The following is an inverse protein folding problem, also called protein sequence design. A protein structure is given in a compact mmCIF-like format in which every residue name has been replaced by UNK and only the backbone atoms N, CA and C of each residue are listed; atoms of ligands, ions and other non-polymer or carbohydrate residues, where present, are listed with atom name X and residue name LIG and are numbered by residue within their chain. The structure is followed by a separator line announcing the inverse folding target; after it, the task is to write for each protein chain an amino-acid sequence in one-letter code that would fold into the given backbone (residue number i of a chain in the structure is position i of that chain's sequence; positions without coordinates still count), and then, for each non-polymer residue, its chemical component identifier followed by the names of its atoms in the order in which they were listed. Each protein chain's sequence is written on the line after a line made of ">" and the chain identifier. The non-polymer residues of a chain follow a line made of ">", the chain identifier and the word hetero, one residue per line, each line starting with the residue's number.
data_IF_537495740260
#
_entry.id   IF_537495740260
#
_cell.length_a   1.000
_cell.length_b   1.000
_cell.length_c   1.000
_cell.angle_alpha   90.00
_cell.angle_beta   90.00
_cell.angle_gamma   90.00
#
_symmetry.space_group_name_H-M   'P 1'
#
loop_
_entity.id
_entity.type
_entity.pdbx_description
1 polymer ?
#
# COMPACT_ATOMS: atom_id res chain seq x y z
N UNK A 1 33.01 -5.37 -1.53
CA UNK A 1 31.92 -5.72 -2.44
C UNK A 1 31.07 -6.58 -1.32
N UNK A 2 30.14 -5.48 -1.11
CA UNK A 2 28.84 -5.92 -0.06
C UNK A 2 27.96 -6.56 -0.74
N UNK A 3 27.99 -8.18 -0.43
CA UNK A 3 26.22 -9.04 -0.88
C UNK A 3 25.32 -8.81 -0.37
N UNK A 4 24.14 -7.95 0.04
CA UNK A 4 23.03 -7.99 -0.16
C UNK A 4 22.29 -8.78 -0.15
N UNK A 5 21.96 -9.96 0.23
CA UNK A 5 21.36 -11.23 0.39
C UNK A 5 19.53 -10.53 0.72
N UNK A 6 19.16 -10.30 -0.42
CA UNK A 6 17.26 -9.54 0.15
C UNK A 6 16.75 -10.45 0.28
N UNK A 7 16.14 -11.09 1.44
CA UNK A 7 14.92 -11.77 1.49
C UNK A 7 13.74 -11.53 2.07
N UNK A 8 12.98 -11.09 1.08
CA UNK A 8 11.83 -10.42 1.12
C UNK A 8 10.60 -11.37 2.12
N UNK A 9 10.36 -10.51 3.11
CA UNK A 9 10.26 -10.97 4.42
C UNK A 9 8.27 -10.48 4.10
N UNK A 10 7.52 -10.96 3.68
CA UNK A 10 5.64 -10.62 3.91
C UNK A 10 4.89 -11.11 4.41
N UNK A 11 5.02 -9.85 5.99
CA UNK A 11 4.46 -10.74 7.45
C UNK A 11 2.92 -9.90 6.70
N UNK A 12 1.91 -10.85 6.97
CA UNK A 12 0.29 -10.55 7.24
C UNK A 12 0.22 -10.73 8.54
N UNK A 13 0.07 -9.45 9.07
CA UNK A 13 -0.76 -8.50 10.16
C UNK A 13 -1.96 -8.85 10.32
N UNK A 14 -2.72 -9.86 10.77
CA UNK A 14 -4.25 -10.28 10.91
C UNK A 14 -4.75 -10.03 12.67
N UNK A 15 -5.27 -8.35 12.50
CA UNK A 15 -6.03 -8.00 13.46
C UNK A 15 -4.98 -6.42 13.73
N UNK A 16 -5.49 -5.91 12.93
CA UNK A 16 -5.57 -4.12 13.69
C UNK A 16 -6.95 -3.78 14.84
N UNK A 17 -6.65 -4.29 15.61
CA UNK A 17 -7.49 -3.61 16.69
C UNK A 17 -7.28 -1.95 16.78
N UNK A 18 -7.77 -1.45 16.20
CA UNK A 18 -8.10 -0.01 16.33
C UNK A 18 -9.23 0.14 16.43
N UNK A 19 -9.91 0.55 17.59
CA UNK A 19 -11.50 1.44 18.16
C UNK A 19 -11.33 2.54 17.14
N UNK A 20 -12.19 2.78 16.31
CA UNK A 20 -12.55 4.26 15.21
C UNK A 20 -12.31 3.37 13.61
N UNK A 21 -12.60 2.07 13.31
CA UNK A 21 -13.18 1.30 12.02
C UNK A 21 -14.17 1.96 11.07
N UNK A 22 -14.79 3.01 10.66
CA UNK A 22 -15.99 3.04 9.79
C UNK A 22 -16.28 2.21 8.90
N UNK A 23 -17.51 1.70 8.97
CA UNK A 23 -17.29 0.91 7.70
C UNK A 23 -16.89 1.38 6.43
N UNK A 24 -15.71 0.32 6.36
CA UNK A 24 -15.26 0.03 4.68
C UNK A 24 -13.66 0.16 5.18
N UNK A 25 -13.39 1.04 6.10
CA UNK A 25 -11.76 1.36 6.53
C UNK A 25 -10.75 0.31 6.65
N UNK A 26 -10.67 -0.73 5.59
CA UNK A 26 -9.11 -1.31 6.08
C UNK A 26 -9.23 -2.78 7.10
N UNK A 27 -8.71 -3.84 6.31
CA UNK A 27 -9.14 -4.69 7.44
C UNK A 27 -8.15 -5.38 7.46
N UNK A 28 -6.77 -5.47 6.09
CA UNK A 28 -5.68 -6.51 6.54
C UNK A 28 -4.08 -5.33 5.70
N UNK A 29 -3.29 -5.92 6.70
CA UNK A 29 -2.17 -4.95 6.46
C UNK A 29 -1.54 -5.96 5.95
N UNK A 30 -0.46 -5.69 4.94
CA UNK A 30 0.88 -6.36 4.55
C UNK A 30 2.20 -5.48 5.10
N UNK A 31 3.10 -5.59 5.39
CA UNK A 31 4.18 -5.45 5.69
C UNK A 31 5.82 -5.68 4.47
N UNK A 32 6.08 -5.44 3.69
CA UNK A 32 7.54 -5.93 3.40
C UNK A 32 8.95 -5.16 3.80
N UNK A 33 10.05 -5.81 4.44
CA UNK A 33 10.67 -5.56 4.56
C UNK A 33 12.38 -5.92 4.19
N UNK A 34 13.39 -5.22 4.27
CA UNK A 34 14.39 -5.35 3.31
C UNK A 34 15.32 -6.00 4.99
N UNK A 35 15.92 -6.94 4.25
CA UNK A 35 17.17 -7.13 5.30
C UNK A 35 18.51 -6.97 4.86
N UNK A 36 19.27 -6.18 6.10
CA UNK A 36 20.93 -5.76 5.71
C UNK A 36 21.91 -6.25 6.16
N UNK A 37 22.65 -7.23 5.60
CA UNK A 37 24.08 -8.44 6.20
C UNK A 37 25.33 -7.35 5.92
N UNK A 38 25.84 -6.93 6.98
CA UNK A 38 27.55 -6.35 6.75
C UNK A 38 28.10 -7.56 7.74
N UNK A 39 29.23 -8.13 6.60
CA UNK A 39 29.85 -9.24 7.37
C UNK A 39 30.20 -8.97 8.70
N UNK A 40 30.04 -9.88 9.61
CA UNK A 40 30.10 -9.37 10.91
C UNK A 40 29.26 -8.80 11.99
N UNK A 41 28.37 -8.12 11.09
CA UNK A 41 27.54 -6.56 12.08
C UNK A 41 25.86 -7.28 12.47
N UNK A 42 25.64 -6.79 13.38
CA UNK A 42 24.03 -6.26 13.42
C UNK A 42 23.00 -6.97 12.30
N UNK A 43 21.77 -7.62 12.06
CA UNK A 43 20.77 -7.31 10.92
C UNK A 43 20.15 -6.36 11.43
N UNK A 44 19.78 -5.28 10.05
CA UNK A 44 19.27 -4.20 10.08
C UNK A 44 18.25 -5.07 8.88
N UNK A 45 16.93 -4.31 9.67
CA UNK A 45 15.69 -4.62 9.46
C UNK A 45 15.28 -2.93 8.83
N UNK A 46 14.11 -2.98 7.53
CA UNK A 46 13.75 -1.84 7.07
C UNK A 46 12.71 -1.58 6.75
N UNK A 47 11.69 -1.27 6.81
CA UNK A 47 10.71 -1.36 6.16
C UNK A 47 10.35 -0.72 4.91
N UNK A 48 9.81 -0.98 3.83
CA UNK A 48 9.83 -0.72 2.46
C UNK A 48 8.29 -0.57 1.97
N UNK A 49 7.87 -1.53 2.36
CA UNK A 49 6.61 -0.80 1.70
C UNK A 49 5.38 -1.71 2.71
N UNK A 50 4.71 -1.34 2.41
CA UNK A 50 2.89 -1.65 3.13
C UNK A 50 1.85 -1.43 2.44
N UNK A 51 1.02 -2.40 2.17
CA UNK A 51 -0.06 -2.52 1.65
C UNK A 51 -1.61 -2.51 2.41
N UNK A 52 -2.26 -2.14 2.08
CA UNK A 52 -3.84 -2.01 2.89
C UNK A 52 -4.81 -2.55 2.29
N UNK A 53 -5.55 -3.77 2.63
CA UNK A 53 -6.50 -4.05 2.05
C UNK A 53 -7.96 -3.72 2.73
N UNK A 54 -9.06 -4.17 1.69
CA UNK A 54 -10.26 -4.22 2.05
C UNK A 54 -10.82 -5.66 2.27
N UNK A 55 -12.56 -5.96 2.61
CA UNK A 55 -12.61 -7.05 2.91
C UNK A 55 -12.52 -8.38 1.88
N UNK A 56 -12.18 -7.72 0.74
CA UNK A 56 -12.50 -8.39 -0.74
C UNK A 56 -10.84 -9.10 -1.26
N UNK A 57 -10.18 -8.76 -0.24
CA UNK A 57 -8.47 -8.74 -0.35
C UNK A 57 -7.75 -8.02 -1.56
N UNK A 58 -8.84 -6.41 -1.85
CA UNK A 58 -8.31 -5.77 -3.05
C UNK A 58 -7.24 -4.25 -2.25
N UNK A 59 -6.20 -4.33 -2.74
CA UNK A 59 -5.58 -2.81 -1.91
C UNK A 59 -6.28 -1.75 -1.91
N UNK A 60 -6.63 -0.91 -1.23
CA UNK A 60 -6.88 0.21 -0.87
C UNK A 60 -5.96 1.48 -0.70
N UNK A 61 -4.93 1.29 -0.06
CA UNK A 61 -3.44 2.13 0.27
C UNK A 61 -2.29 1.16 -0.14
N UNK A 62 -1.45 1.78 -0.69
CA UNK A 62 0.05 1.31 -0.83
C UNK A 62 0.92 2.46 -0.63
N UNK A 63 2.26 2.46 0.31
CA UNK A 63 3.04 3.08 1.02
C UNK A 63 4.52 2.42 1.01
N UNK A 64 5.35 3.60 0.11
CA UNK A 64 6.42 3.17 0.06
C UNK A 64 7.43 4.22 0.99
N UNK A 65 8.58 3.46 1.25
CA UNK A 65 9.22 3.96 2.87
C UNK A 65 11.12 4.40 2.06
N UNK A 66 11.46 5.36 2.25
CA UNK A 66 13.00 5.63 1.86
C UNK A 66 13.21 4.62 2.77
N UNK A 67 15.03 5.56 2.35
CA UNK A 67 16.08 4.98 3.85
C UNK A 67 15.97 4.99 4.89
N UNK A 68 15.34 6.42 5.04
CA UNK A 68 15.10 6.88 6.50
C UNK A 68 13.85 6.42 7.07
N UNK A 69 12.92 5.39 6.62
CA UNK A 69 11.81 5.46 7.28
C UNK A 69 10.49 6.16 6.68
N UNK A 70 10.96 7.18 5.96
CA UNK A 70 9.77 8.42 5.60
C UNK A 70 9.17 7.76 4.13
N UNK A 71 7.67 8.44 4.45
CA UNK A 71 6.95 7.75 2.83
C UNK A 71 7.41 8.65 1.89
N UNK A 72 7.90 8.51 1.14
CA UNK A 72 8.16 9.34 -0.06
C UNK A 72 6.80 9.13 -0.93
N UNK A 73 6.19 7.77 -1.22
CA UNK A 73 5.24 7.87 -2.30
C UNK A 73 4.14 7.07 -1.32
N UNK A 74 2.60 7.41 -1.56
CA UNK A 74 1.42 6.44 -1.26
C UNK A 74 0.97 6.93 -2.19
N UNK A 75 -0.04 5.44 -2.83
CA UNK A 75 -1.37 5.63 -3.58
C UNK A 75 -2.72 4.92 -3.13
N UNK A 76 -3.37 5.76 -2.97
CA UNK A 76 -5.06 5.34 -2.49
C UNK A 76 -5.62 4.96 -3.83
N UNK A 77 -6.85 3.81 -3.37
CA UNK A 77 -7.59 3.56 -4.02
C UNK A 77 -9.08 3.32 -3.73
N UNK A 78 -9.72 4.01 -4.62
CA UNK A 78 -11.54 3.55 -4.33
C UNK A 78 -12.20 2.79 -5.60
N UNK A 79 -12.84 2.49 -4.72
CA UNK A 79 -13.69 0.82 -5.61
C UNK A 79 -14.90 1.09 -5.49
N UNK A 80 -15.73 0.61 -6.39
CA UNK A 80 -17.18 0.64 -6.64
C UNK A 80 -17.64 -0.33 -5.69
N UNK A 81 -19.19 -0.88 -5.50
CA UNK A 81 -19.82 -2.29 -5.01
C UNK A 81 -19.32 -3.67 -6.17
N UNK A 82 -18.77 -3.69 -7.02
CA UNK A 82 -18.81 -4.56 -7.96
C UNK A 82 -16.89 -4.54 -7.72
N UNK A 83 -16.45 -3.99 -6.97
CA UNK A 83 -15.01 -4.51 -6.87
C UNK A 83 -13.99 -4.06 -8.06
N UNK A 84 -14.65 -2.71 -9.31
CA UNK A 84 -13.67 -1.92 -10.27
C UNK A 84 -13.55 -0.42 -9.16
N UNK A 85 -12.02 -0.08 -10.01
CA UNK A 85 -11.43 1.06 -9.18
C UNK A 85 -12.42 2.47 -9.90
N UNK A 86 -12.80 2.77 -9.23
CA UNK A 86 -13.55 4.09 -9.83
C UNK A 86 -12.39 5.62 -9.57
N UNK A 87 -11.33 5.30 -8.58
CA UNK A 87 -10.23 6.14 -8.56
C UNK A 87 -9.32 5.57 -8.04
N UNK A 88 -7.95 6.50 -8.31
CA UNK A 88 -6.98 6.37 -7.58
C UNK A 88 -6.24 7.64 -7.46
N UNK A 89 -5.41 8.10 -6.48
CA UNK A 89 -4.48 9.21 -5.93
C UNK A 89 -3.27 9.02 -5.46
N UNK A 90 -1.89 9.29 -6.23
CA UNK A 90 -0.77 9.28 -5.72
C UNK A 90 -0.04 10.65 -5.64
N UNK A 91 0.78 10.47 -4.01
CA UNK A 91 1.35 11.44 -3.70
C UNK A 91 2.53 11.16 -3.32
N UNK A 92 3.43 12.28 -3.40
CA UNK A 92 4.90 12.34 -3.10
C UNK A 92 5.13 13.30 -2.58
N UNK A 93 5.90 12.63 -1.29
CA UNK A 93 6.07 13.95 -0.24
C UNK A 93 4.86 14.40 0.63
N UNK A 94 3.55 13.70 0.42
CA UNK A 94 2.44 14.32 0.58
C UNK A 94 1.70 15.16 -0.38
N UNK A 95 2.35 15.58 -1.27
CA UNK A 95 1.57 16.35 -2.16
C UNK A 95 0.87 15.55 -3.10
N UNK A 96 -0.36 15.79 -3.60
CA UNK A 96 -0.77 14.99 -5.23
C UNK A 96 -0.11 15.44 -6.39
N UNK A 97 0.48 14.33 -6.75
CA UNK A 97 0.91 13.82 -8.00
C UNK A 97 0.31 13.39 -9.47
N UNK A 98 -0.32 12.66 -8.88
CA UNK A 98 -1.13 12.17 -9.89
C UNK A 98 -2.58 11.80 -9.02
N UNK A 99 -4.16 11.84 -10.18
CA UNK A 99 -5.02 11.48 -9.72
C UNK A 99 -5.57 11.10 -11.37
N UNK A 100 -6.48 9.97 -11.03
CA UNK A 100 -7.22 9.17 -12.17
C UNK A 100 -8.71 8.89 -11.39
N UNK A 101 -9.54 9.30 -12.55
CA UNK A 101 -10.72 8.30 -12.16
C UNK A 101 -11.33 7.64 -13.32
N UNK A 102 -11.37 6.28 -13.41
CA UNK A 102 -12.29 5.14 -13.92
C UNK A 102 -13.31 5.65 -14.89
N UNK A 103 -13.23 6.72 -15.31
CA UNK A 103 -14.70 7.11 -16.33
C UNK A 103 -14.86 6.17 -17.37
N UNK A 104 -15.48 4.81 -17.00
CA UNK A 104 -16.40 3.83 -17.95
C UNK A 104 -18.00 3.67 -17.63
N UNK A 105 -18.39 4.72 -17.30
CA UNK A 105 -19.97 4.40 -17.39
C UNK A 105 -20.04 4.48 -19.30
N UNK A 106 -20.64 3.19 -19.51
CA UNK A 106 -21.38 3.63 -20.86
C UNK A 106 -22.95 4.55 -20.70
N UNK A 107 -22.89 5.58 -20.86
CA UNK A 107 -23.85 6.25 -21.19
C UNK A 107 -25.10 5.68 -22.05
N UNK A 108 -26.07 5.09 -21.15
CA UNK A 108 -27.26 4.72 -22.18
C UNK A 108 -27.56 4.87 -23.03
N UNK A 109 -27.71 4.09 -24.18
CA UNK A 109 -28.14 4.91 -25.33
C UNK A 109 -29.41 5.41 -25.03
N UNK A 110 -29.85 6.94 -25.10
CA UNK A 110 -31.34 7.52 -25.43
C UNK A 110 -31.91 7.02 -26.05
N UNK A 111 -32.93 6.55 -26.38
CA UNK A 111 -34.27 5.75 -27.39
C UNK A 111 -34.48 7.01 -27.97
#
# INVERSE_FOLDING_TARGET
>A
MKYAIYFLLAIPLFGCNSSQSLPGKKLREMRLFEARFDRGKQMDWKLVEKKCYNRREVPISEFYYDENGVIPSQTNYEYDSKGREIKSTERLNGKVIYFCYAFNRTIGKLS
#
